data_IF_678450328338
#
_entry.id   IF_678450328338
#
_cell.length_a   1.000
_cell.length_b   1.000
_cell.length_c   1.000
_cell.angle_alpha   90.00
_cell.angle_beta   90.00
_cell.angle_gamma   90.00
#
_symmetry.space_group_name_H-M   'P 1'
#
loop_
_entity.id
_entity.type
_entity.pdbx_description
1 polymer ?
#
# COMPACT_ATOMS: atom_id res chain seq x y z
N UNK A 1 -13.78 -2.36 16.43
CA UNK A 1 -13.43 -3.44 16.30
C UNK A 1 -14.23 -3.46 14.27
N UNK A 2 -13.43 -4.41 13.70
CA UNK A 2 -13.96 -4.61 12.43
C UNK A 2 -15.08 -5.18 12.13
N UNK A 3 -16.23 -4.96 11.38
CA UNK A 3 -17.22 -6.28 11.40
C UNK A 3 -17.31 -7.42 10.46
N UNK A 4 -17.28 -8.61 11.07
CA UNK A 4 -17.23 -9.63 10.45
C UNK A 4 -17.93 -10.13 9.49
N UNK A 5 -17.31 -11.11 8.81
CA UNK A 5 -17.44 -11.69 7.35
C UNK A 5 -17.79 -10.57 6.31
N UNK A 6 -16.25 -9.62 6.43
CA UNK A 6 -16.45 -7.78 5.21
C UNK A 6 -15.29 -8.18 4.79
N UNK A 7 -15.13 -7.86 3.62
CA UNK A 7 -13.96 -7.68 2.69
C UNK A 7 -13.28 -6.08 3.40
N UNK A 8 -12.30 -5.90 3.55
CA UNK A 8 -11.52 -5.26 3.57
C UNK A 8 -10.28 -4.66 3.12
N UNK A 9 -10.05 -3.01 2.81
CA UNK A 9 -8.93 -2.93 1.74
C UNK A 9 -8.15 -1.80 2.97
N UNK A 10 -6.99 -1.88 3.08
CA UNK A 10 -5.93 -1.20 3.49
C UNK A 10 -5.22 -0.29 2.54
N UNK A 11 -5.34 0.92 3.31
CA UNK A 11 -5.44 2.43 2.65
C UNK A 11 -3.96 2.78 3.05
N UNK A 12 -2.54 2.96 2.43
CA UNK A 12 -1.40 3.94 3.05
C UNK A 12 -2.05 5.26 2.48
N UNK A 13 -1.80 5.99 3.59
CA UNK A 13 -1.97 7.52 3.02
C UNK A 13 -0.87 8.09 3.55
N UNK A 14 -0.80 8.87 2.39
CA UNK A 14 0.89 9.84 2.40
C UNK A 14 0.89 10.98 1.61
N UNK A 15 2.09 11.69 1.79
CA UNK A 15 1.85 12.88 1.71
C UNK A 15 4.08 12.83 0.49
N UNK A 16 4.29 13.66 -0.24
CA UNK A 16 5.61 13.75 -0.82
C UNK A 16 6.08 14.97 -0.54
N UNK A 17 7.30 14.76 0.38
CA UNK A 17 7.90 16.43 0.49
C UNK A 17 8.11 17.23 -1.29
N UNK A 18 8.57 18.24 -1.41
CA UNK A 18 9.26 18.20 -2.93
C UNK A 18 10.76 18.05 -3.10
N UNK A 19 11.31 17.54 -1.75
CA UNK A 19 12.53 16.70 -2.28
C UNK A 19 12.69 15.33 -1.88
N UNK A 20 11.42 14.82 -2.51
CA UNK A 20 11.60 13.47 -2.45
C UNK A 20 12.10 12.42 -3.44
N UNK A 21 13.09 11.45 -2.91
CA UNK A 21 14.08 10.93 -3.62
C UNK A 21 13.79 9.43 -3.52
N UNK A 22 13.65 8.52 -4.56
CA UNK A 22 13.90 6.57 -4.48
C UNK A 22 12.55 6.46 -4.59
N UNK A 23 11.96 7.20 -5.30
CA UNK A 23 10.15 6.78 -5.39
C UNK A 23 9.52 7.18 -6.91
N UNK A 24 10.69 7.57 -7.68
CA UNK A 24 10.37 7.79 -9.29
C UNK A 24 9.80 6.41 -9.84
N UNK A 25 10.56 5.16 -9.68
CA UNK A 25 10.07 3.78 -9.98
C UNK A 25 9.11 3.14 -8.82
N UNK A 26 8.40 2.37 -9.38
CA UNK A 26 7.48 1.08 -8.68
C UNK A 26 8.19 0.44 -7.42
N UNK A 27 7.85 0.68 -6.54
CA UNK A 27 8.00 0.45 -5.01
C UNK A 27 7.43 -1.78 -4.87
N UNK A 28 8.63 -2.17 -4.92
CA UNK A 28 8.20 -3.42 -3.89
C UNK A 28 7.77 -3.51 -3.08
N UNK A 29 6.24 -4.07 -2.91
CA UNK A 29 5.45 -4.64 -1.21
C UNK A 29 5.32 -5.85 -1.67
N UNK A 30 5.53 -6.33 -0.21
CA UNK A 30 5.32 -8.12 0.23
C UNK A 30 4.86 -7.89 1.44
N UNK A 31 4.09 -8.57 1.57
CA UNK A 31 3.54 -9.58 2.77
C UNK A 31 4.47 -10.63 3.49
N UNK A 32 5.18 -10.10 4.61
CA UNK A 32 6.46 -10.85 5.18
C UNK A 32 5.61 -11.83 6.00
N UNK A 33 4.22 -12.26 6.27
CA UNK A 33 3.64 -13.00 7.12
C UNK A 33 3.14 -13.88 6.43
N UNK A 34 2.73 -13.65 5.53
CA UNK A 34 1.65 -14.67 4.32
C UNK A 34 2.12 -15.40 3.12
N UNK A 35 3.76 -15.27 3.37
CA UNK A 35 4.82 -15.73 2.44
C UNK A 35 4.69 -16.73 1.61
N UNK A 36 3.14 -17.28 1.57
CA UNK A 36 2.92 -18.66 0.82
C UNK A 36 2.12 -17.79 -1.24
N UNK A 37 3.12 -18.16 -1.78
CA UNK A 37 2.82 -17.71 -3.12
C UNK A 37 2.45 -16.59 -3.88
N UNK A 38 3.09 -14.93 -2.73
CA UNK A 38 2.35 -13.92 -3.35
C UNK A 38 3.60 -13.10 -4.33
N UNK A 39 3.52 -13.36 -5.56
CA UNK A 39 3.93 -12.56 -7.01
C UNK A 39 4.15 -11.01 -6.18
N UNK A 40 5.57 -10.42 -6.09
CA UNK A 40 5.79 -9.37 -5.82
C UNK A 40 5.43 -8.24 -6.68
N UNK A 41 4.27 -7.69 -5.71
CA UNK A 41 3.32 -6.56 -5.80
C UNK A 41 4.05 -5.15 -6.51
N UNK A 42 3.71 -4.70 -6.81
CA UNK A 42 4.58 -3.04 -7.15
C UNK A 42 3.50 -2.06 -7.00
N UNK A 43 4.00 -0.94 -6.44
CA UNK A 43 2.75 0.34 -6.53
C UNK A 43 4.27 1.32 -6.36
N UNK A 44 3.26 2.52 -6.70
CA UNK A 44 4.06 3.99 -7.31
C UNK A 44 3.09 4.57 -6.21
N UNK A 45 4.37 5.44 -6.03
CA UNK A 45 4.14 6.56 -4.78
C UNK A 45 3.68 7.79 -5.67
N UNK A 46 4.48 7.78 -6.91
CA UNK A 46 4.29 9.07 -7.75
C UNK A 46 3.74 8.48 -9.12
N UNK A 47 2.73 9.50 -9.46
CA UNK A 47 1.38 8.45 -10.50
C UNK A 47 2.87 8.60 -11.81
N UNK A 48 3.52 7.68 -12.23
CA UNK A 48 3.61 7.55 -13.74
C UNK A 48 2.95 8.12 -14.81
N UNK A 49 3.90 7.99 -16.26
CA UNK A 49 2.91 8.26 -17.48
C UNK A 49 1.99 7.33 -17.64
N UNK A 50 1.05 7.38 -18.17
CA UNK A 50 0.39 6.40 -18.56
C UNK A 50 0.81 5.31 -19.59
N UNK A 51 1.75 5.43 -20.08
CA UNK A 51 2.38 4.88 -20.88
C UNK A 51 3.28 3.75 -20.34
N UNK A 52 3.57 3.62 -19.10
CA UNK A 52 4.16 3.39 -18.30
C UNK A 52 3.32 2.32 -17.30
N UNK A 53 2.26 2.55 -17.10
CA UNK A 53 1.56 1.59 -16.31
C UNK A 53 1.18 0.41 -17.15
N UNK A 54 1.49 -0.62 -16.23
CA UNK A 54 1.23 -2.28 -16.34
C UNK A 54 -0.20 -2.44 -15.51
N UNK A 55 -0.72 -3.58 -16.24
CA UNK A 55 -2.19 -4.43 -15.10
C UNK A 55 -1.62 -4.34 -13.99
N UNK A 56 -0.51 -4.43 -12.82
CA UNK A 56 -0.09 -5.14 -12.22
C UNK A 56 -0.29 -4.60 -11.11
N UNK A 57 0.54 -3.51 -11.38
CA UNK A 57 1.09 -2.12 -11.13
C UNK A 57 -0.39 -1.21 -10.38
N UNK A 58 -0.14 -0.76 -9.01
CA UNK A 58 -1.01 -0.11 -8.16
C UNK A 58 -0.65 1.59 -8.37
N UNK A 59 -1.43 2.66 -8.74
CA UNK A 59 -1.17 4.12 -8.38
C UNK A 59 -1.52 4.87 -7.33
N UNK A 60 -1.26 5.45 -7.02
CA UNK A 60 -1.73 6.63 -5.74
C UNK A 60 -2.94 7.32 -6.43
N UNK A 61 -3.80 7.43 -5.76
CA UNK A 61 -5.05 8.69 -5.74
C UNK A 61 -5.02 9.76 -4.94
N UNK A 62 -5.18 10.80 -5.58
CA UNK A 62 -5.49 12.02 -4.49
C UNK A 62 -6.84 12.25 -3.67
N UNK A 63 -6.60 12.43 -2.79
CA UNK A 63 -8.20 12.91 -1.95
C UNK A 63 -8.16 14.29 -2.05
N UNK A 64 -9.58 14.80 -1.46
CA UNK A 64 -10.35 16.04 -1.26
C UNK A 64 -8.91 16.97 -0.39
N UNK A 65 -8.47 16.35 0.94
CA UNK A 65 -7.77 16.70 1.86
C UNK A 65 -6.25 17.06 1.06
N UNK A 66 -6.04 16.35 -0.12
CA UNK A 66 -5.07 17.23 -0.85
C UNK A 66 -3.78 15.61 -0.28
N UNK A 67 -4.18 14.60 1.01
CA UNK A 67 -2.80 13.42 0.73
C UNK A 67 -3.48 12.50 -0.78
N UNK A 68 -2.75 11.98 -0.37
CA UNK A 68 -2.68 10.84 -1.55
C UNK A 68 -2.34 8.97 -1.02
N UNK A 69 -3.77 8.63 -1.43
CA UNK A 69 -3.73 7.21 -0.61
C UNK A 69 -3.51 6.10 -1.75
N UNK A 70 -3.37 4.48 -1.47
CA UNK A 70 -2.52 3.94 -2.54
C UNK A 70 -3.39 2.11 -1.62
N UNK A 71 -4.00 1.60 -2.32
CA UNK A 71 -4.29 0.37 -1.73
C UNK A 71 -2.91 -0.54 -1.46
N UNK A 72 -2.92 -0.73 -0.21
CA UNK A 72 -1.37 -2.31 0.08
C UNK A 72 -1.60 -2.95 0.33
N UNK A 73 -2.93 -3.56 0.89
CA UNK A 73 -3.29 -5.28 1.35
C UNK A 73 -5.02 -5.13 1.36
N UNK A 74 -5.65 -6.41 0.88
CA UNK A 74 -7.24 -6.54 0.73
C UNK A 74 -6.96 -7.93 1.14
N UNK A 75 -7.80 -8.25 2.29
CA UNK A 75 -8.36 -9.34 3.15
C UNK A 75 -9.59 -9.27 3.80
N UNK A 76 -10.18 -10.38 4.19
CA UNK A 76 -11.67 -10.70 4.61
C UNK A 76 -11.83 -11.01 6.17
N UNK A 77 -12.31 -10.49 6.60
CA UNK A 77 -12.34 -10.18 8.21
C UNK A 77 -12.59 -11.91 8.77
N UNK A 78 -13.84 -12.48 8.25
CA UNK A 78 -13.65 -13.97 8.16
C UNK A 78 -12.58 -14.94 8.87
N UNK A 79 -11.50 -14.62 8.09
CA UNK A 79 -10.58 -15.66 7.54
C UNK A 79 -9.23 -15.34 8.27
N UNK A 80 -8.91 -13.80 8.33
CA UNK A 80 -7.64 -13.35 8.76
C UNK A 80 -7.34 -12.96 10.35
N UNK A 81 -8.77 -12.94 11.06
CA UNK A 81 -8.33 -13.12 12.36
C UNK A 81 -7.83 -14.40 13.42
N UNK A 82 -6.96 -14.31 14.01
CA UNK A 82 -5.84 -15.32 14.81
C UNK A 82 -6.45 -14.54 16.56
N UNK A 83 -6.74 -15.26 16.62
CA UNK A 83 -6.72 -15.16 18.91
C UNK A 83 -7.23 -12.99 18.31
N UNK A 84 -8.56 -13.33 18.07
CA UNK A 84 -9.37 -12.07 17.92
C UNK A 84 -8.45 -10.74 17.46
N UNK A 85 -7.05 -11.10 17.33
CA UNK A 85 -6.24 -9.62 16.34
C UNK A 85 -5.26 -10.46 15.01
N UNK A 86 -5.69 -9.20 14.42
CA UNK A 86 -5.20 -8.83 12.50
C UNK A 86 -3.93 -8.63 12.77
N UNK A 87 -2.97 -9.35 12.73
CA UNK A 87 -1.43 -9.18 11.82
C UNK A 87 -0.56 -9.04 10.38
N UNK A 88 -0.86 -7.66 10.43
CA UNK A 88 0.31 -7.58 8.95
C UNK A 88 1.75 -6.96 9.20
N UNK A 89 2.18 -7.50 8.39
CA UNK A 89 3.58 -7.27 8.34
C UNK A 89 4.10 -6.97 6.77
N UNK A 90 3.76 -5.27 5.98
CA UNK A 90 3.56 -5.43 4.64
C UNK A 90 5.52 -4.55 4.65
N UNK A 91 6.31 -4.91 3.95
CA UNK A 91 7.75 -4.61 3.70
C UNK A 91 7.99 -4.16 2.67
N UNK A 92 8.08 -2.64 2.29
CA UNK A 92 8.43 -1.95 1.09
C UNK A 92 9.67 -1.76 0.90
N UNK A 93 9.82 -2.09 -0.49
CA UNK A 93 11.52 -2.25 -1.18
C UNK A 93 11.81 -1.24 -2.38
N UNK A 94 12.67 -0.07 -2.19
CA UNK A 94 12.70 0.91 -3.35
C UNK A 94 13.95 0.22 -4.17
N UNK A 95 14.28 -0.06 -5.80
CA UNK A 95 15.10 -0.09 -6.05
C UNK A 95 16.06 1.07 -6.19
N UNK A 96 15.46 2.11 -6.29
CA UNK A 96 16.09 3.28 -6.35
C UNK A 96 16.82 3.87 -5.10
N UNK A 97 17.14 3.46 -4.30
CA UNK A 97 17.56 3.76 -2.81
C UNK A 97 16.77 4.40 -1.28
N UNK A 98 16.88 5.28 -1.38
CA UNK A 98 16.31 5.68 0.12
C UNK A 98 15.24 6.45 -0.42
N UNK A 99 13.97 5.83 0.61
CA UNK A 99 12.20 6.40 -0.05
C UNK A 99 12.70 7.97 1.08
N UNK A 100 13.14 8.95 0.87
CA UNK A 100 13.29 10.12 1.37
C UNK A 100 12.06 10.72 0.91
N UNK A 101 11.64 11.97 2.07
CA UNK A 101 10.41 13.36 1.58
C UNK A 101 9.14 11.83 1.54
N UNK A 102 8.86 11.00 1.68
CA UNK A 102 7.89 10.38 2.37
C UNK A 102 7.20 10.21 3.33
N UNK A 103 5.87 10.86 3.67
CA UNK A 103 5.59 11.26 5.07
C UNK A 103 3.99 9.79 4.69
N UNK A 104 4.33 9.66 6.18
CA UNK A 104 3.26 8.97 6.53
C UNK A 104 1.98 9.35 7.67
N UNK A 105 0.77 9.49 6.92
CA UNK A 105 -0.48 10.26 8.17
C UNK A 105 -0.30 8.61 8.86
N UNK A 106 -0.97 7.12 8.19
CA UNK A 106 -1.02 6.41 8.57
C UNK A 106 -1.68 5.55 7.53
N UNK A 107 -2.66 4.11 8.18
CA UNK A 107 -3.11 2.92 7.49
C UNK A 107 -4.69 3.83 7.39
N UNK A 108 -5.31 3.15 6.86
CA UNK A 108 -6.76 3.16 7.09
C UNK A 108 -7.45 1.58 6.35
N UNK A 109 -8.39 1.05 7.08
CA UNK A 109 -9.07 0.15 6.90
C UNK A 109 -10.64 0.27 6.72
N UNK A 110 -10.36 0.03 5.45
CA UNK A 110 -12.27 0.47 5.06
C UNK A 110 -13.43 -0.82 4.08
N UNK A 111 -14.36 -0.87 4.58
CA UNK A 111 -15.19 -2.19 3.96
C UNK A 111 -15.29 -1.89 2.61
N UNK A 112 -15.41 -3.24 1.51
CA UNK A 112 -15.68 -3.27 0.28
C UNK A 112 -17.31 -3.13 0.75
#
# INVERSE_FOLDING_TARGET
MLSPNTEYVCYLVFKLSEKCEGLHCPVEVRDVLHKENNEAEFVYFITPSPLNINGITRVPKQREDGWMEIQVWKFNSAHEFKDDSLSMNMKFTSHEGTMSGLIVCGLEFRPL
#
